data_IF_590437238658
#
_entry.id   IF_590437238658
#
_cell.length_a   1.000
_cell.length_b   1.000
_cell.length_c   1.000
_cell.angle_alpha   90.00
_cell.angle_beta   90.00
_cell.angle_gamma   90.00
#
_symmetry.space_group_name_H-M   'P 1'
#
loop_
_entity.id
_entity.type
_entity.pdbx_description
1 polymer ?
#
# COMPACT_ATOMS: atom_id res chain seq x y z
N UNK A 1 12.50 16.54 23.95
CA UNK A 1 12.06 17.35 22.78
C UNK A 1 10.63 17.31 22.40
N UNK A 2 9.35 17.78 22.23
CA UNK A 2 8.66 17.45 21.43
C UNK A 2 8.30 16.45 20.85
N UNK A 3 8.02 15.32 21.10
CA UNK A 3 7.67 14.05 20.17
C UNK A 3 6.39 14.56 19.32
N UNK A 4 6.72 15.10 18.17
CA UNK A 4 6.12 15.83 16.77
C UNK A 4 5.11 14.33 16.56
N UNK A 5 3.96 13.84 17.93
CA UNK A 5 3.38 12.99 17.05
C UNK A 5 2.24 13.41 16.17
N UNK A 6 1.73 12.99 14.87
CA UNK A 6 0.84 12.99 14.06
C UNK A 6 -0.77 12.78 14.84
N UNK A 7 -1.63 13.59 14.91
CA UNK A 7 -3.11 13.79 15.38
C UNK A 7 -4.32 13.00 14.68
N UNK A 8 -4.16 12.93 13.63
CA UNK A 8 -5.07 11.92 12.44
C UNK A 8 -4.43 11.08 11.37
N UNK A 9 -3.10 10.50 11.49
CA UNK A 9 -2.52 10.11 10.40
C UNK A 9 -2.28 8.15 11.70
N UNK A 10 -2.05 7.51 11.46
CA UNK A 10 -1.65 6.10 12.21
C UNK A 10 -0.14 5.74 12.43
N UNK A 11 -0.09 5.65 12.87
CA UNK A 11 1.68 5.73 13.32
C UNK A 11 1.78 4.36 14.01
N UNK A 12 3.02 3.53 14.30
CA UNK A 12 3.38 2.24 15.06
C UNK A 12 3.63 2.84 16.79
N UNK A 13 3.41 2.11 17.48
CA UNK A 13 3.70 2.40 19.00
C UNK A 13 4.92 2.73 19.21
N UNK A 14 6.29 1.99 18.66
CA UNK A 14 7.26 2.73 18.83
C UNK A 14 8.28 1.81 17.45
N UNK A 15 9.08 2.47 16.93
CA UNK A 15 10.05 1.69 16.45
C UNK A 15 9.34 2.24 14.08
N UNK A 16 9.38 1.04 13.53
CA UNK A 16 9.04 1.48 12.45
C UNK A 16 7.66 0.52 11.64
N UNK A 17 7.05 1.88 10.74
CA UNK A 17 5.95 0.97 10.06
C UNK A 17 5.77 1.38 8.57
N UNK A 18 5.41 0.45 7.57
CA UNK A 18 5.59 0.52 6.01
C UNK A 18 3.95 0.43 5.79
N UNK A 19 3.48 -0.50 4.74
CA UNK A 19 2.65 -1.24 4.09
C UNK A 19 1.54 -1.78 5.26
N UNK A 20 0.29 -0.87 4.43
CA UNK A 20 -1.25 -1.48 5.26
C UNK A 20 -0.74 -2.96 4.72
N UNK A 21 -1.69 -3.81 5.95
CA UNK A 21 -1.81 -5.05 5.87
C UNK A 21 -2.82 -5.87 5.86
N UNK A 22 -3.26 -6.70 5.60
CA UNK A 22 -5.13 -6.99 6.08
C UNK A 22 -5.96 -6.38 6.21
N UNK A 23 -6.01 -5.62 5.32
CA UNK A 23 -7.23 -4.50 5.79
C UNK A 23 -8.66 -5.15 5.15
N UNK A 24 -9.40 -5.04 6.26
CA UNK A 24 -10.55 -5.86 6.14
C UNK A 24 -12.22 -5.08 7.57
N UNK A 25 -13.11 -5.33 6.85
CA UNK A 25 -14.49 -5.39 7.70
C UNK A 25 -14.83 -6.45 8.03
N UNK A 26 -14.61 -7.15 9.45
CA UNK A 26 -14.76 -7.92 10.46
C UNK A 26 -15.12 -7.80 11.47
N UNK A 27 -16.51 -8.96 11.68
CA UNK A 27 -17.31 -8.57 13.30
C UNK A 27 -17.75 -6.85 13.33
N UNK A 28 -18.24 -6.63 12.46
CA UNK A 28 -18.45 -4.88 12.74
C UNK A 28 -17.41 -3.56 12.82
N UNK A 29 -16.41 -4.19 12.57
CA UNK A 29 -15.13 -3.31 13.08
C UNK A 29 -14.23 -3.05 11.69
N UNK A 30 -13.21 -2.37 11.26
CA UNK A 30 -12.51 -2.18 10.25
C UNK A 30 -11.00 -2.50 10.78
N UNK A 31 -10.34 -3.69 10.58
CA UNK A 31 -9.22 -4.26 11.30
C UNK A 31 -7.82 -3.78 10.23
N UNK A 32 -7.31 -2.89 10.78
CA UNK A 32 -5.56 -2.41 9.50
C UNK A 32 -4.73 -3.13 10.54
N UNK A 33 -3.79 -3.62 9.64
CA UNK A 33 -2.99 -4.96 9.69
C UNK A 33 -1.52 -3.71 9.71
N UNK A 34 -0.32 -3.80 9.70
CA UNK A 34 0.57 -3.01 8.64
C UNK A 34 1.88 -3.95 9.29
N UNK A 35 2.43 -3.63 7.97
CA UNK A 35 3.91 -4.12 8.55
C UNK A 35 4.52 -3.39 9.93
N UNK A 36 6.04 -3.79 10.87
CA UNK A 36 6.10 -3.45 11.76
C UNK A 36 7.42 -3.50 11.98
N UNK A 37 8.25 -2.86 12.73
CA UNK A 37 9.03 -3.32 13.36
C UNK A 37 9.68 -2.54 14.64
N UNK A 38 9.30 -2.80 15.94
CA UNK A 38 9.53 -2.36 16.90
C UNK A 38 10.51 -2.23 17.65
N UNK A 39 11.49 -2.76 16.95
CA UNK A 39 12.99 -2.43 17.68
C UNK A 39 13.95 -2.22 17.04
N UNK A 40 13.46 -1.65 15.60
CA UNK A 40 14.14 -1.31 14.27
C UNK A 40 13.60 0.22 14.07
N UNK A 41 13.70 1.45 14.09
CA UNK A 41 13.61 2.49 13.47
C UNK A 41 13.47 2.31 11.50
N UNK A 42 14.47 1.35 11.22
CA UNK A 42 14.47 1.43 9.59
C UNK A 42 14.10 0.05 9.29
N UNK A 43 13.53 -0.61 10.02
CA UNK A 43 12.14 -2.45 9.77
C UNK A 43 13.02 -3.28 9.36
N UNK A 44 14.32 -3.34 9.88
CA UNK A 44 15.53 -4.17 9.65
C UNK A 44 15.95 -5.67 10.12
N UNK A 45 15.15 -5.94 11.41
CA UNK A 45 14.82 -6.35 12.67
C UNK A 45 13.99 -7.62 12.76
N UNK A 46 12.82 -7.61 12.84
CA UNK A 46 11.89 -7.99 13.65
C UNK A 46 10.37 -7.62 12.92
N UNK A 47 10.63 -7.92 11.48
CA UNK A 47 9.32 -7.36 10.80
C UNK A 47 7.92 -8.48 10.44
N UNK A 48 6.89 -8.28 12.09
CA UNK A 48 5.76 -8.54 12.14
C UNK A 48 4.76 -7.73 11.85
N UNK A 49 3.38 -8.08 11.98
CA UNK A 49 2.07 -7.05 11.52
C UNK A 49 1.39 -6.55 12.75
N UNK A 50 1.69 -5.25 12.86
CA UNK A 50 0.46 -4.51 13.61
C UNK A 50 -0.87 -4.36 13.71
N UNK A 51 -1.27 -3.72 14.99
CA UNK A 51 -2.94 -3.97 14.50
C UNK A 51 -3.59 -2.55 14.75
N UNK A 52 -4.43 -2.34 14.52
CA UNK A 52 -5.44 -1.17 14.52
C UNK A 52 -6.87 -1.69 14.26
N UNK A 53 -7.77 -0.84 15.00
CA UNK A 53 -8.72 -1.23 14.31
C UNK A 53 -10.22 0.34 14.59
N UNK A 54 -11.36 0.11 14.49
CA UNK A 54 -12.15 1.17 13.98
C UNK A 54 -13.29 0.59 13.56
N UNK A 55 -14.17 2.02 14.05
CA UNK A 55 -15.56 1.58 14.04
C UNK A 55 -16.54 3.02 13.00
N UNK A 56 -15.55 3.98 12.87
CA UNK A 56 -15.88 5.20 12.53
C UNK A 56 -14.81 5.95 11.97
N UNK A 57 -13.34 5.33 11.26
CA UNK A 57 -12.42 5.93 11.57
C UNK A 57 -12.19 7.19 11.89
N UNK A 58 -12.83 7.68 12.96
CA UNK A 58 -12.56 9.15 13.59
C UNK A 58 -10.78 9.02 14.86
N UNK A 59 -11.59 7.44 15.77
CA UNK A 59 -11.42 6.82 16.82
C UNK A 59 -10.49 5.40 16.19
N UNK A 60 -9.20 5.42 16.66
CA UNK A 60 -8.87 3.73 16.61
C UNK A 60 -8.43 3.32 18.59
N UNK A 61 -8.57 2.43 18.04
CA UNK A 61 -7.91 0.99 19.04
C UNK A 61 -6.70 0.51 18.45
N UNK A 62 -5.76 0.71 19.05
CA UNK A 62 -4.33 -0.14 18.88
C UNK A 62 -4.55 -1.15 19.69
N UNK A 63 -3.83 -2.40 18.60
CA UNK A 63 -3.59 -3.46 19.57
C UNK A 63 -2.05 -3.83 19.48
N UNK A 64 -2.10 -5.20 20.44
CA UNK A 64 -0.71 -5.95 20.33
C UNK A 64 -0.41 -6.07 18.69
N UNK A 65 0.60 -6.61 18.98
CA UNK A 65 1.56 -7.45 17.18
C UNK A 65 0.22 -8.24 16.77
N UNK A 66 -0.39 -8.63 15.90
CA UNK A 66 -1.04 -9.74 15.48
C UNK A 66 -0.30 -10.70 15.11
N UNK A 67 0.35 -10.40 13.96
CA UNK A 67 1.80 -11.47 13.42
C UNK A 67 3.01 -11.54 14.31
N UNK A 68 3.65 -12.47 14.43
CA UNK A 68 5.32 -12.56 14.43
C UNK A 68 6.25 -13.28 13.75
N UNK A 69 7.23 -13.43 13.25
CA UNK A 69 8.32 -13.81 12.98
C UNK A 69 8.69 -14.86 13.22
N UNK A 70 7.87 -15.54 13.66
CA UNK A 70 7.61 -17.53 14.47
C UNK A 70 7.77 -18.35 14.33
N UNK A 71 8.04 -18.65 13.06
CA UNK A 71 8.19 -20.39 12.55
C UNK A 71 9.26 -20.10 11.38
N UNK A 72 9.89 -21.21 11.16
CA UNK A 72 10.83 -21.63 9.89
C UNK A 72 10.95 -20.81 8.91
N UNK A 73 9.35 -20.41 8.36
CA UNK A 73 9.09 -19.63 6.84
C UNK A 73 9.04 -18.51 6.95
N UNK A 74 8.85 -18.14 8.19
CA UNK A 74 9.44 -16.34 8.22
C UNK A 74 9.61 -15.82 8.99
N UNK A 75 10.83 -16.17 9.53
CA UNK A 75 11.59 -16.34 10.55
C UNK A 75 12.93 -14.70 10.35
N UNK A 76 12.99 -14.47 9.10
CA UNK A 76 13.20 -13.18 8.56
C UNK A 76 12.05 -12.16 8.42
N UNK A 77 11.26 -12.14 8.55
CA UNK A 77 9.93 -11.72 8.75
C UNK A 77 8.95 -12.18 8.13
N UNK A 78 7.66 -11.38 8.55
CA UNK A 78 6.42 -11.68 8.17
C UNK A 78 5.90 -10.39 7.46
N UNK A 79 5.90 -10.58 6.22
CA UNK A 79 6.02 -9.53 5.01
C UNK A 79 4.56 -9.05 4.96
N UNK A 80 4.32 -8.68 4.09
CA UNK A 80 2.87 -7.77 3.48
C UNK A 80 1.97 -9.17 3.19
N UNK A 81 0.85 -8.71 3.17
CA UNK A 81 -0.38 -9.50 2.54
C UNK A 81 -1.83 -8.98 3.08
N UNK A 82 -2.86 -9.89 2.99
CA UNK A 82 -4.15 -9.08 2.91
C UNK A 82 -5.16 -10.43 3.66
N UNK A 83 -6.24 -10.34 3.68
CA UNK A 83 -7.44 -10.96 4.53
C UNK A 83 -8.50 -11.26 3.55
N UNK A 84 -9.16 -12.57 4.09
CA UNK A 84 -10.59 -12.73 3.07
C UNK A 84 -11.17 -13.52 4.64
N UNK A 85 -12.33 -13.49 4.07
CA UNK A 85 -13.32 -14.58 5.09
C UNK A 85 -14.16 -15.61 4.75
N UNK A 86 -14.36 -16.33 5.35
CA UNK A 86 -14.40 -17.83 5.54
C UNK A 86 -15.58 -18.31 6.54
N UNK A 87 -16.97 -18.79 6.31
CA UNK A 87 -17.54 -19.11 7.22
C UNK A 87 -17.16 -18.53 9.16
N UNK A 88 -17.39 -17.13 8.68
CA UNK A 88 -17.38 -16.61 9.91
C UNK A 88 -15.91 -16.60 10.84
N UNK A 89 -14.85 -16.83 9.99
CA UNK A 89 -13.46 -16.74 10.03
C UNK A 89 -12.71 -15.92 9.62
N UNK A 90 -11.97 -14.64 9.67
CA UNK A 90 -10.79 -14.36 9.26
C UNK A 90 -9.76 -14.84 9.05
N UNK A 91 -9.09 -15.30 7.58
CA UNK A 91 -8.19 -15.29 7.42
C UNK A 91 -6.81 -14.38 6.69
N UNK A 92 -5.74 -14.09 7.51
CA UNK A 92 -4.74 -13.52 6.68
C UNK A 92 -3.76 -14.59 6.17
N UNK A 93 -3.57 -13.98 4.89
CA UNK A 93 -2.15 -14.72 3.92
C UNK A 93 -1.66 -13.65 3.93
N UNK A 94 -0.09 -14.31 4.18
CA UNK A 94 0.92 -13.20 4.14
C UNK A 94 1.89 -13.67 3.37
N UNK A 95 3.22 -13.21 3.52
CA UNK A 95 4.75 -13.88 3.00
C UNK A 95 5.45 -13.70 3.96
N UNK A 96 5.89 -15.25 3.94
CA UNK A 96 6.99 -15.45 4.89
C UNK A 96 8.16 -15.34 4.65
N UNK A 97 8.64 -14.48 5.14
CA UNK A 97 10.33 -14.26 4.22
C UNK A 97 11.40 -14.45 5.10
N UNK A 98 12.22 -15.74 4.37
CA UNK A 98 13.56 -16.42 4.98
C UNK A 98 14.86 -15.84 3.96
N UNK A 99 16.20 -15.92 4.66
CA UNK A 99 17.24 -15.78 4.07
C UNK A 99 18.04 -16.70 4.80
N UNK A 100 18.68 -17.35 3.72
CA UNK A 100 19.95 -18.28 4.25
C UNK A 100 21.19 -17.64 4.60
N UNK A 101 21.95 -18.20 5.02
CA UNK A 101 23.38 -17.76 5.07
C UNK A 101 24.12 -18.08 3.73
N UNK A 102 24.99 -17.18 3.57
CA UNK A 102 25.90 -17.22 2.38
C UNK A 102 26.15 -16.33 1.91
N UNK A 103 26.82 -16.47 0.90
CA UNK A 103 27.25 -15.35 -0.43
C UNK A 103 26.32 -15.28 -1.66
N UNK A 104 24.61 -14.61 -1.16
CA UNK A 104 23.76 -14.43 -2.41
C UNK A 104 23.26 -13.26 -2.32
N UNK A 105 23.13 -13.07 -3.44
CA UNK A 105 21.86 -11.78 -4.10
C UNK A 105 20.34 -11.44 -3.47
N UNK A 106 20.35 -12.61 -2.56
CA UNK A 106 18.75 -12.61 -2.39
C UNK A 106 18.06 -12.11 -3.45
N UNK A 107 17.95 -12.22 -4.72
CA UNK A 107 17.41 -12.45 -5.83
C UNK A 107 16.64 -13.78 -6.52
N UNK A 108 17.83 -14.36 -6.30
CA UNK A 108 17.96 -15.62 -7.34
C UNK A 108 18.50 -16.66 -6.60
N UNK A 109 18.96 -16.34 -5.32
CA UNK A 109 19.40 -17.40 -4.43
C UNK A 109 19.48 -16.96 -3.29
N UNK A 110 19.55 -18.29 -2.47
CA UNK A 110 19.33 -17.24 -0.82
C UNK A 110 18.17 -16.72 0.13
N UNK A 111 17.06 -17.12 -0.76
CA UNK A 111 16.08 -16.68 -0.35
C UNK A 111 14.82 -17.70 -0.19
N UNK A 112 14.05 -17.65 0.45
CA UNK A 112 12.03 -18.20 0.32
C UNK A 112 11.63 -16.96 0.70
N UNK A 113 10.27 -16.86 0.12
CA UNK A 113 8.79 -15.94 -0.13
C UNK A 113 7.70 -16.64 0.00
N UNK A 114 7.87 -17.79 1.23
CA UNK A 114 6.77 -18.38 1.76
C UNK A 114 5.18 -17.79 1.89
N UNK A 115 3.82 -18.29 0.96
CA UNK A 115 2.49 -17.79 1.05
C UNK A 115 2.25 -19.09 2.63
N UNK A 116 2.21 -17.72 3.65
CA UNK A 116 1.46 -18.58 5.11
C UNK A 116 -0.07 -17.51 4.86
N UNK A 117 -0.86 -19.03 5.81
CA UNK A 117 -2.13 -18.75 6.33
C UNK A 117 -2.32 -18.49 7.58
N UNK A 118 -2.49 -17.84 8.78
CA UNK A 118 -3.07 -17.90 9.71
C UNK A 118 -4.97 -17.38 10.02
N UNK A 119 -5.80 -17.89 11.03
CA UNK A 119 -6.60 -17.99 11.13
C UNK A 119 -7.56 -17.07 12.44
N UNK A 120 -8.51 -16.24 12.46
CA UNK A 120 -9.18 -15.65 13.71
C UNK A 120 -10.55 -15.98 13.56
N UNK A 121 -11.00 -16.22 14.98
CA UNK A 121 -12.42 -16.11 15.51
C UNK A 121 -12.69 -14.65 15.33
N UNK A 122 -11.85 -14.05 16.08
CA UNK A 122 -12.39 -13.10 17.16
C UNK A 122 -12.14 -11.51 16.21
N UNK A 123 -10.75 -11.80 15.48
CA UNK A 123 -9.82 -10.92 14.61
C UNK A 123 -9.12 -10.19 15.36
N UNK A 124 -8.49 -10.72 16.52
CA UNK A 124 -7.33 -10.03 17.47
C UNK A 124 -6.03 -11.22 17.96
N UNK A 125 -7.41 -12.76 17.91
CA UNK A 125 -6.10 -13.94 18.36
C UNK A 125 -5.50 -14.94 16.67
N UNK A 126 -4.71 -14.70 16.60
CA UNK A 126 -4.36 -15.63 15.20
C UNK A 126 -3.52 -17.03 15.58
N UNK A 127 -4.19 -17.72 15.23
CA UNK A 127 -3.57 -19.12 15.02
C UNK A 127 -3.44 -20.04 13.88
N UNK A 128 -3.26 -21.32 13.96
CA UNK A 128 -3.08 -22.09 13.11
C UNK A 128 -1.86 -21.75 11.76
N UNK A 129 -1.00 -21.09 12.15
CA UNK A 129 -0.25 -20.71 11.12
C UNK A 129 0.72 -21.82 10.34
N UNK A 130 0.38 -21.96 8.78
CA UNK A 130 0.80 -22.84 7.38
C UNK A 130 1.40 -22.29 6.48
N UNK A 131 2.19 -22.89 6.17
CA UNK A 131 3.22 -22.58 4.97
C UNK A 131 2.35 -23.25 3.78
N UNK A 132 1.85 -22.59 2.77
CA UNK A 132 1.09 -23.15 1.64
C UNK A 132 1.62 -23.42 0.28
N UNK A 133 2.48 -22.28 0.35
CA UNK A 133 3.29 -22.20 -1.05
C UNK A 133 4.41 -22.09 -0.86
N UNK A 134 5.65 -22.65 -1.65
CA UNK A 134 7.40 -22.10 -1.03
C UNK A 134 7.39 -21.44 -2.85
N UNK A 135 9.08 -21.24 -2.85
CA UNK A 135 9.00 -20.86 -4.57
C UNK A 135 9.69 -21.67 -5.09
N UNK A 136 9.41 -23.06 -4.28
CA UNK A 136 8.96 -24.54 -5.73
C UNK A 136 8.17 -24.36 -6.37
N UNK A 137 6.89 -24.02 -5.78
CA UNK A 137 5.49 -23.85 -6.12
C UNK A 137 5.06 -22.45 -7.13
N UNK A 138 6.08 -22.04 -7.12
CA UNK A 138 6.05 -20.47 -8.72
C UNK A 138 6.77 -21.21 -9.62
N UNK A 139 5.85 -20.78 -10.51
CA UNK A 139 6.69 -20.66 -11.93
C UNK A 139 8.30 -20.80 -12.43
N UNK A 140 8.92 -21.58 -12.75
CA UNK A 140 10.18 -21.92 -12.55
C UNK A 140 11.28 -20.65 -12.61
N UNK A 141 10.77 -20.08 -13.83
CA UNK A 141 11.06 -18.40 -14.52
C UNK A 141 11.05 -17.45 -13.60
N UNK A 142 10.04 -17.54 -12.47
CA UNK A 142 10.38 -16.67 -10.93
C UNK A 142 11.85 -17.17 -10.68
N UNK A 143 12.17 -15.44 -9.97
CA UNK A 143 13.62 -15.54 -9.60
C UNK A 143 12.66 -15.86 -7.84
N UNK A 144 13.83 -15.27 -6.38
CA UNK A 144 13.33 -15.55 -5.32
C UNK A 144 11.92 -14.71 -5.06
N UNK A 145 11.91 -13.71 -6.09
CA UNK A 145 11.19 -12.51 -5.12
C UNK A 145 9.42 -12.83 -5.95
N UNK A 146 8.74 -13.50 -4.70
CA UNK A 146 7.24 -13.60 -5.01
C UNK A 146 7.05 -13.64 -3.83
N UNK A 147 6.53 -11.92 -3.30
CA UNK A 147 5.36 -11.93 -2.87
C UNK A 147 4.31 -11.24 -2.64
N UNK A 148 3.66 -10.41 -1.24
CA UNK A 148 2.02 -9.97 -1.28
C UNK A 148 0.86 -10.09 -1.87
N UNK A 149 0.79 -11.53 -1.43
CA UNK A 149 -0.87 -11.88 -1.44
C UNK A 149 -1.56 -11.29 -1.28
N UNK A 150 -2.61 -11.17 -2.01
CA UNK A 150 -3.89 -10.53 -2.49
C UNK A 150 -4.74 -11.37 -3.41
N UNK A 151 -5.91 -11.67 -2.27
CA UNK A 151 -6.70 -12.59 -1.99
C UNK A 151 -8.35 -11.65 -2.49
N UNK A 152 -8.76 -12.62 -3.59
CA UNK A 152 -10.42 -11.98 -4.33
C UNK A 152 -11.53 -12.70 -4.51
N UNK A 153 -12.49 -12.77 -4.25
CA UNK A 153 -13.33 -14.18 -5.07
C UNK A 153 -14.26 -13.63 -5.75
N UNK A 154 -14.20 -14.35 -7.32
CA UNK A 154 -14.79 -14.74 -8.59
C UNK A 154 -15.13 -16.26 -8.84
N UNK A 155 -16.58 -15.79 -9.21
CA UNK A 155 -17.58 -16.93 -9.77
C UNK A 155 -17.03 -18.02 -8.46
N UNK A 156 -17.32 -17.74 -7.44
CA UNK A 156 -17.68 -19.02 -6.20
C UNK A 156 -16.06 -19.56 -5.78
N UNK A 157 -15.17 -19.06 -6.04
CA UNK A 157 -13.48 -19.07 -6.19
C UNK A 157 -13.04 -18.28 -5.36
N UNK A 158 -11.39 -18.78 -4.89
CA UNK A 158 -10.90 -18.12 -4.31
C UNK A 158 -9.62 -18.00 -5.18
N UNK A 159 -9.07 -16.34 -5.26
CA UNK A 159 -8.16 -16.32 -6.22
C UNK A 159 -7.01 -15.42 -5.38
N UNK A 160 -5.69 -15.56 -5.67
CA UNK A 160 -4.58 -15.23 -4.80
C UNK A 160 -3.84 -14.68 -6.17
N UNK A 161 -3.53 -13.00 -5.81
CA UNK A 161 -2.33 -12.25 -6.67
C UNK A 161 -1.08 -12.48 -5.58
N UNK A 162 -0.28 -12.72 -6.18
CA UNK A 162 1.10 -12.80 -6.38
C UNK A 162 2.20 -11.40 -7.20
N UNK A 163 2.95 -10.34 -6.39
CA UNK A 163 3.80 -9.68 -6.96
C UNK A 163 5.24 -10.88 -7.12
N UNK A 164 5.69 -10.39 -8.81
CA UNK A 164 7.02 -11.19 -8.85
C UNK A 164 8.05 -10.47 -9.99
N UNK A 165 8.99 -11.17 -9.71
CA UNK A 165 10.10 -10.57 -11.06
C UNK A 165 10.74 -12.35 -11.44
N UNK A 166 10.56 -11.95 -12.67
CA UNK A 166 11.43 -13.05 -13.25
C UNK A 166 12.58 -13.21 -13.94
N UNK A 167 13.09 -14.12 -14.20
CA UNK A 167 14.54 -14.53 -14.38
C UNK A 167 15.23 -13.42 -15.31
N UNK A 168 14.41 -12.79 -16.59
CA UNK A 168 15.02 -11.72 -17.47
C UNK A 168 14.70 -10.27 -16.73
N UNK A 169 14.00 -10.28 -15.36
CA UNK A 169 13.89 -8.84 -14.76
C UNK A 169 12.87 -8.14 -15.70
N UNK A 170 12.08 -9.21 -16.15
CA UNK A 170 10.43 -8.23 -16.47
C UNK A 170 9.84 -8.32 -14.96
N UNK A 171 8.77 -7.45 -14.61
CA UNK A 171 7.76 -7.57 -13.25
C UNK A 171 6.94 -8.47 -14.28
N UNK A 172 5.92 -9.08 -12.85
CA UNK A 172 4.46 -9.64 -13.36
C UNK A 172 3.85 -9.72 -12.33
N UNK A 173 2.63 -10.30 -12.03
CA UNK A 173 1.54 -10.33 -11.63
C UNK A 173 0.82 -11.90 -11.36
N UNK A 174 1.36 -12.82 -10.79
CA UNK A 174 0.95 -14.21 -10.90
C UNK A 174 -0.63 -13.82 -9.93
N UNK A 175 -1.37 -15.07 -10.45
CA UNK A 175 -2.50 -15.74 -10.32
C UNK A 175 -2.54 -17.34 -9.90
N UNK A 176 -3.22 -17.46 -9.05
CA UNK A 176 -3.63 -18.39 -8.66
C UNK A 176 -4.98 -18.80 -7.76
N UNK A 177 -5.96 -20.47 -8.45
CA UNK A 177 -6.69 -20.34 -7.59
C UNK A 177 -7.01 -21.09 -6.30
N UNK A 178 -8.22 -21.43 -5.66
CA UNK A 178 -8.25 -22.69 -4.34
C UNK A 178 -9.52 -22.19 -4.51
N UNK A 179 -10.52 -23.28 -4.46
CA UNK A 179 -11.84 -23.63 -3.70
C UNK A 179 -11.78 -23.70 -2.49
N UNK A 180 -10.26 -23.90 -1.45
CA UNK A 180 -10.98 -24.29 0.02
C UNK A 180 -9.80 -23.75 0.52
N UNK A 181 -9.23 -22.80 0.35
CA UNK A 181 -7.81 -21.83 1.02
C UNK A 181 -6.44 -22.27 1.26
N UNK A 182 -6.56 -23.78 0.91
CA UNK A 182 -5.47 -24.59 1.40
C UNK A 182 -4.60 -24.81 0.18
N UNK A 183 -5.25 -25.60 -0.87
CA UNK A 183 -4.64 -25.82 -2.26
C UNK A 183 -4.91 -24.87 -2.84
N UNK A 184 -3.72 -24.28 -3.89
CA UNK A 184 -3.66 -23.35 -4.79
C UNK A 184 -3.42 -24.09 -6.35
N UNK A 185 -3.63 -23.92 -6.98
CA UNK A 185 -3.56 -24.02 -8.28
C UNK A 185 -3.17 -23.40 -9.16
N UNK A 186 -1.89 -22.88 -9.85
CA UNK A 186 -1.59 -21.51 -10.49
C UNK A 186 -1.97 -21.42 -11.98
N UNK A 187 -3.04 -20.49 -12.03
CA UNK A 187 -3.53 -20.27 -13.48
C UNK A 187 -3.23 -19.51 -14.26
N UNK A 188 -2.43 -18.49 -14.03
CA UNK A 188 -2.03 -17.61 -15.21
C UNK A 188 -1.22 -16.73 -14.36
N UNK A 189 -0.53 -15.52 -15.66
CA UNK A 189 0.00 -14.16 -14.83
C UNK A 189 -0.22 -12.91 -15.62
N UNK A 190 0.11 -11.83 -15.09
CA UNK A 190 -0.10 -11.00 -16.87
C UNK A 190 1.22 -9.72 -16.16
N UNK A 191 1.26 -9.40 -17.37
CA UNK A 191 2.89 -8.72 -17.79
C UNK A 191 2.47 -7.33 -18.28
N UNK A 192 3.20 -6.42 -17.40
CA UNK A 192 2.99 -5.23 -18.26
C UNK A 192 3.47 -5.18 -19.80
N UNK A 193 2.72 -4.16 -20.70
CA UNK A 193 3.29 -4.14 -22.29
C UNK A 193 4.01 -2.76 -22.37
N UNK A 194 3.97 -2.02 -21.82
CA UNK A 194 4.85 -1.11 -21.41
C UNK A 194 5.14 -0.73 -19.78
N UNK A 195 6.23 0.02 -19.94
CA UNK A 195 6.91 0.13 -18.31
C UNK A 195 6.33 -0.53 -17.52
N UNK A 196 7.20 -1.81 -17.74
CA UNK A 196 7.74 -2.93 -17.34
C UNK A 196 8.09 -3.15 -16.22
N UNK A 197 9.13 -2.51 -15.41
CA UNK A 197 9.66 -2.62 -14.60
C UNK A 197 10.54 -4.02 -14.06
N UNK A 198 11.24 -4.17 -12.87
CA UNK A 198 11.38 -5.24 -12.24
C UNK A 198 10.94 -6.42 -11.84
N UNK A 199 10.28 -5.29 -10.99
CA UNK A 199 9.41 -6.26 -9.59
C UNK A 199 8.11 -5.55 -9.56
N UNK A 200 6.94 -6.36 -9.31
CA UNK A 200 5.51 -5.78 -9.11
C UNK A 200 5.46 -6.36 -7.69
N UNK A 201 5.67 -4.75 -6.61
CA UNK A 201 5.02 -5.30 -5.17
C UNK A 201 3.56 -4.97 -5.14
N UNK A 202 2.69 -5.15 -3.74
CA UNK A 202 1.34 -5.08 -3.38
C UNK A 202 0.62 -4.90 -4.17
N UNK A 203 0.31 -6.13 -5.37
CA UNK A 203 -0.76 -6.19 -6.48
C UNK A 203 -2.18 -6.41 -5.28
N UNK A 204 -3.20 -5.11 -6.21
CA UNK A 204 -4.45 -5.60 -6.30
C UNK A 204 -5.61 -5.76 -7.00
N UNK A 205 -6.31 -6.08 -6.90
CA UNK A 205 -7.43 -6.51 -8.08
C UNK A 205 -8.56 -5.69 -7.57
N UNK A 206 -8.77 -4.90 -8.63
CA UNK A 206 -9.57 -3.76 -8.74
C UNK A 206 -11.23 -3.93 -9.93
N UNK A 207 -12.30 -3.63 -9.86
CA UNK A 207 -13.29 -4.21 -11.07
C UNK A 207 -14.02 -2.39 -10.54
N UNK A 208 -14.41 -2.61 -11.73
CA UNK A 208 -15.92 -2.14 -12.58
C UNK A 208 -16.91 -2.37 -13.33
N UNK A 209 -17.62 -2.30 -13.77
CA UNK A 209 -18.70 -2.74 -14.69
C UNK A 209 -18.15 -3.08 -15.84
N UNK A 210 -17.35 -2.52 -16.34
CA UNK A 210 -16.66 -2.78 -17.94
C UNK A 210 -15.24 -3.37 -17.38
N UNK A 211 -14.38 -3.65 -16.72
CA UNK A 211 -13.54 -3.33 -16.71
C UNK A 211 -12.48 -4.12 -15.53
N UNK A 212 -11.89 -4.31 -15.22
CA UNK A 212 -10.81 -5.32 -14.70
C UNK A 212 -9.42 -4.43 -14.51
N UNK A 213 -8.46 -4.30 -13.51
CA UNK A 213 -7.62 -3.65 -12.86
C UNK A 213 -6.38 -4.50 -12.05
N UNK A 214 -5.08 -4.10 -11.77
CA UNK A 214 -4.36 -4.74 -11.18
C UNK A 214 -3.72 -3.10 -10.65
N UNK A 215 -4.09 -2.96 -8.97
CA UNK A 215 -3.01 -1.63 -8.88
C UNK A 215 -2.34 -2.47 -8.01
N UNK A 216 -0.81 -1.59 -8.47
CA UNK A 216 0.56 -1.99 -7.73
C UNK A 216 1.59 -1.48 -7.69
N UNK A 217 3.07 -1.52 -6.99
CA UNK A 217 3.80 -0.80 -7.05
C UNK A 217 5.18 -1.48 -7.50
N UNK A 218 4.86 -0.99 -8.90
CA UNK A 218 6.27 -1.25 -10.28
C UNK A 218 7.06 -0.47 -9.25
N UNK A 219 8.59 -1.40 -9.57
CA UNK A 219 9.95 -0.75 -9.13
C UNK A 219 10.89 -0.88 -10.61
N UNK A 220 11.50 0.25 -10.94
CA UNK A 220 12.37 -0.07 -11.93
C UNK A 220 11.85 0.99 -13.27
N UNK A 221 10.87 1.43 -13.15
CA UNK A 221 10.63 2.51 -14.37
C UNK A 221 11.84 3.16 -14.67
N UNK A 222 11.75 3.41 -16.11
CA UNK A 222 13.19 4.24 -16.75
C UNK A 222 12.17 5.65 -16.55
N UNK A 223 13.04 6.62 -15.53
CA UNK A 223 12.84 7.54 -15.03
C UNK A 223 12.40 8.84 -16.13
N UNK A 224 12.57 8.92 -17.51
CA UNK A 224 12.94 9.53 -18.65
C UNK A 224 11.12 10.16 -19.27
N UNK A 225 10.36 9.68 -18.39
CA UNK A 225 8.97 10.40 -18.33
C UNK A 225 8.89 11.32 -16.83
N UNK A 226 8.55 12.54 -17.30
CA UNK A 226 8.76 13.66 -16.18
C UNK A 226 7.51 13.15 -15.33
N UNK A 227 6.75 12.11 -15.58
CA UNK A 227 5.62 11.94 -14.77
C UNK A 227 6.04 10.66 -13.24
N UNK A 228 7.00 10.04 -13.42
CA UNK A 228 7.87 9.15 -12.41
C UNK A 228 8.67 9.81 -11.93
N UNK A 229 8.18 10.62 -10.58
CA UNK A 229 9.29 11.33 -9.89
C UNK A 229 9.40 10.73 -8.30
N UNK A 230 9.12 9.95 -7.89
CA UNK A 230 9.20 9.11 -6.75
C UNK A 230 10.46 7.68 -7.09
N UNK A 231 10.64 7.03 -6.19
CA UNK A 231 12.03 6.64 -5.88
C UNK A 231 11.48 4.59 -6.91
N UNK A 232 10.19 4.63 -6.82
CA UNK A 232 9.21 3.73 -7.10
C UNK A 232 7.90 4.42 -7.17
N UNK A 233 7.28 3.95 -8.42
CA UNK A 233 6.25 4.61 -8.42
C UNK A 233 5.05 3.59 -7.65
N UNK A 234 3.37 4.12 -8.32
CA UNK A 234 2.42 3.61 -7.13
C UNK A 234 1.20 3.62 -8.14
N UNK A 235 0.38 2.80 -8.98
CA UNK A 235 -0.23 2.82 -9.91
C UNK A 235 -1.34 1.60 -10.14
N UNK A 236 -2.23 2.31 -10.92
CA UNK A 236 -3.44 0.69 -11.71
C UNK A 236 -2.92 0.32 -12.57
N UNK A 237 -3.02 -0.52 -13.51
CA UNK A 237 -2.73 -0.97 -14.89
C UNK A 237 -4.43 -1.87 -15.26
N UNK A 238 -5.11 -1.44 -16.82
CA UNK A 238 -6.11 -2.14 -16.79
C UNK A 238 -5.52 -3.49 -17.52
N UNK A 239 -6.28 -4.52 -16.87
CA UNK A 239 -6.28 -6.20 -17.85
C UNK A 239 -6.27 -6.28 -19.28
N UNK A 240 -6.15 -6.34 -19.99
CA UNK A 240 -6.34 -6.73 -21.33
C UNK A 240 -6.05 -8.13 -21.41
N UNK A 241 -6.77 -9.19 -21.64
CA UNK A 241 -5.97 -10.65 -21.46
C UNK A 241 -5.19 -10.84 -20.41
N UNK A 242 -3.75 -11.54 -20.95
CA UNK A 242 -2.65 -11.53 -19.78
C UNK A 242 -2.06 -10.03 -19.94
N UNK A 243 -2.46 -9.14 -20.55
CA UNK A 243 -1.55 -7.89 -20.82
C UNK A 243 -1.80 -6.79 -19.72
N UNK A 244 -1.12 -6.36 -19.22
CA UNK A 244 -1.06 -5.08 -17.81
C UNK A 244 -1.13 -3.79 -18.94
N UNK A 245 -1.88 -2.68 -19.23
CA UNK A 245 -2.03 -1.79 -20.58
C UNK A 245 -2.40 -0.72 -19.45
N UNK A 246 -2.08 0.74 -20.54
CA UNK A 246 -3.05 1.83 -19.63
C UNK A 246 -2.05 2.47 -18.45
N UNK A 247 -1.26 2.35 -17.83
CA UNK A 247 -0.72 2.10 -16.11
C UNK A 247 -1.08 4.08 -16.07
N UNK A 248 -1.82 4.50 -14.91
CA UNK A 248 -2.28 5.30 -14.60
C UNK A 248 -1.46 5.30 -12.95
N UNK A 249 -1.14 6.59 -12.68
CA UNK A 249 -0.46 6.76 -11.35
C UNK A 249 -1.34 7.07 -10.48
N UNK A 250 -1.68 6.36 -8.95
CA UNK A 250 -2.57 6.73 -7.87
C UNK A 250 -2.47 8.45 -6.92
N UNK A 251 -1.38 8.80 -7.27
CA UNK A 251 -0.69 9.45 -5.74
C UNK A 251 0.41 10.35 -6.69
N UNK A 252 -0.10 12.00 -6.70
CA UNK A 252 1.27 12.89 -7.37
C UNK A 252 2.02 13.82 -6.57
N UNK A 253 1.63 12.88 -5.03
CA UNK A 253 2.68 13.47 -4.18
C UNK A 253 3.96 12.68 -4.04
N UNK A 254 4.50 13.13 -3.41
CA UNK A 254 5.86 12.65 -2.70
C UNK A 254 5.86 11.09 -2.09
N UNK A 255 5.61 11.55 -1.15
CA UNK A 255 4.91 9.84 -0.13
C UNK A 255 3.85 9.11 -0.14
N UNK A 256 3.75 8.21 -1.26
CA UNK A 256 3.00 7.09 -1.43
C UNK A 256 2.90 5.90 -2.02
N UNK A 257 3.02 5.11 -1.04
CA UNK A 257 3.48 3.38 -1.29
C UNK A 257 2.45 2.91 -0.96
N UNK A 258 2.86 1.51 -1.17
CA UNK A 258 2.14 -0.04 -0.94
C UNK A 258 0.62 0.37 -0.60
N UNK A 259 -0.68 0.86 -1.62
CA UNK A 259 -1.84 0.79 -1.25
C UNK A 259 -2.10 -0.52 -0.68
N UNK A 260 -3.24 -0.93 -0.18
CA UNK A 260 -4.33 -1.69 -0.17
C UNK A 260 -5.41 -1.77 0.04
N UNK A 261 -6.51 -2.32 -0.65
CA UNK A 261 -8.27 -1.90 -0.51
C UNK A 261 -8.52 -2.80 0.64
N UNK A 262 -9.40 -2.84 1.28
CA UNK A 262 -10.76 -3.23 2.41
C UNK A 262 -11.08 -4.14 1.76
N UNK A 263 -10.93 -5.43 2.04
CA UNK A 263 -11.72 -6.77 2.08
C UNK A 263 -13.25 -6.34 2.54
N UNK A 264 -14.53 -6.90 2.58
CA UNK A 264 -15.60 -7.26 2.92
C UNK A 264 -16.35 -5.87 3.17
N UNK A 265 -16.06 -4.60 2.83
CA UNK A 265 -16.52 -3.44 3.40
C UNK A 265 -16.96 -2.90 2.09
N UNK A 266 -18.14 -2.46 2.54
CA UNK A 266 -19.81 -2.18 1.86
C UNK A 266 -18.49 -1.14 0.38
N UNK A 267 -17.94 -0.05 0.51
CA UNK A 267 -17.47 0.87 0.23
C UNK A 267 -15.89 0.28 -0.38
N UNK A 268 -15.66 0.92 -1.58
CA UNK A 268 -14.10 0.33 -1.94
C UNK A 268 -13.28 1.21 -1.26
N UNK A 269 -12.29 0.78 -0.23
CA UNK A 269 -12.07 2.02 0.86
C UNK A 269 -10.24 1.58 1.14
N UNK A 270 -9.53 2.43 -0.02
CA UNK A 270 -7.89 2.19 0.21
C UNK A 270 -7.02 2.77 1.41
N UNK A 271 -5.81 2.58 1.90
CA UNK A 271 -4.96 2.85 2.62
C UNK A 271 -3.53 2.94 1.96
N UNK A 272 -2.82 3.37 2.45
CA UNK A 272 -1.11 3.62 1.83
C UNK A 272 -0.30 3.77 2.51
N UNK A 273 0.96 3.19 2.71
CA UNK A 273 2.12 4.05 3.54
C UNK A 273 2.63 5.03 2.51
N UNK A 274 2.33 6.32 3.74
CA UNK A 274 3.38 7.59 3.84
C UNK A 274 4.59 7.47 4.16
N UNK A 275 5.46 6.52 3.16
CA UNK A 275 6.66 6.71 2.67
C UNK A 275 6.88 5.83 1.48
N UNK A 276 8.83 5.66 1.73
CA UNK A 276 8.67 4.67 0.20
C UNK A 276 9.77 3.91 0.08
N UNK A 277 10.42 2.94 -0.15
CA UNK A 277 11.78 2.30 0.39
C UNK A 277 12.84 2.69 -0.21
N UNK A 278 14.06 3.16 -0.07
CA UNK A 278 15.17 3.69 -0.36
C UNK A 278 15.03 5.10 -0.58
N UNK A 279 14.10 6.14 0.21
CA UNK A 279 14.27 7.34 0.49
C UNK A 279 14.81 7.96 1.52
N UNK A 280 15.49 8.36 1.56
CA UNK A 280 16.26 9.18 2.93
C UNK A 280 15.28 10.54 3.27
N UNK A 281 14.50 9.79 4.30
CA UNK A 281 14.13 11.00 4.98
C UNK A 281 14.88 11.50 5.64
N UNK A 282 14.52 13.24 6.14
CA UNK A 282 15.88 14.19 6.96
C UNK A 282 15.18 13.97 8.54
N UNK A 283 13.87 13.80 8.47
CA UNK A 283 13.23 13.46 9.48
C UNK A 283 13.33 12.69 10.44
N UNK A 284 14.19 12.56 11.38
CA UNK A 284 14.26 11.09 11.96
C UNK A 284 13.33 11.98 13.71
N UNK A 285 12.53 10.87 13.95
CA UNK A 285 12.09 11.04 15.18
C UNK A 285 12.50 9.86 16.20
N UNK A 286 12.43 10.22 17.57
CA UNK A 286 13.19 9.66 18.36
C UNK A 286 12.66 8.07 18.52
N UNK A 287 11.23 7.86 18.35
CA UNK A 287 10.87 6.92 19.12
C UNK A 287 9.69 6.23 17.80
N UNK A 288 9.91 6.85 16.84
CA UNK A 288 8.44 5.47 15.55
C UNK A 288 9.60 6.65 14.33
N UNK A 289 8.59 5.79 13.36
CA UNK A 289 9.37 5.98 11.78
C UNK A 289 7.65 5.76 10.98
N UNK A 290 8.07 7.25 10.08
CA UNK A 290 6.35 6.53 9.15
C UNK A 290 5.36 6.45 9.54
N UNK A 291 4.17 6.41 8.53
CA UNK A 291 2.70 6.73 8.85
C UNK A 291 1.88 6.24 7.69
N UNK A 292 0.70 5.50 8.26
CA UNK A 292 -0.25 5.26 6.82
C UNK A 292 -0.98 6.80 6.55
N UNK A 293 -1.58 6.29 5.36
CA UNK A 293 -2.23 7.63 4.59
C UNK A 293 -3.29 7.55 5.37
N UNK A 294 -4.41 8.84 5.12
CA UNK A 294 -5.53 8.56 5.27
C UNK A 294 -6.89 7.82 4.94
N UNK A 295 -7.73 7.00 4.84
CA UNK A 295 -8.54 6.33 3.85
C UNK A 295 -9.09 6.95 3.15
N UNK A 296 -8.93 6.46 1.56
CA UNK A 296 -9.90 7.20 0.58
C UNK A 296 -10.71 6.12 0.11
N UNK A 297 -12.14 6.66 -0.42
CA UNK A 297 -12.99 5.66 -1.01
C UNK A 297 -12.60 5.93 -2.25
N UNK A 298 -12.82 5.21 -3.00
CA UNK A 298 -12.36 4.71 -4.53
C UNK A 298 -13.93 4.44 -5.59
N UNK A 299 -13.90 5.68 -6.96
CA UNK A 299 -14.89 5.36 -7.02
C UNK A 299 -14.64 5.16 -8.72
N UNK A 300 -15.07 4.83 -9.92
CA UNK A 300 -14.53 4.84 -10.94
C UNK A 300 -15.67 5.64 -11.96
N UNK A 301 -14.92 6.92 -12.41
CA UNK A 301 -15.90 7.66 -13.09
C UNK A 301 -14.97 8.46 -14.57
N UNK A 302 -15.76 7.87 -15.91
CA UNK A 302 -15.26 8.77 -16.79
C UNK A 302 -14.10 7.86 -17.70
N UNK A 303 -14.20 6.57 -16.95
CA UNK A 303 -13.00 5.85 -17.27
C UNK A 303 -11.71 5.64 -16.45
N UNK A 304 -11.43 6.82 -15.37
CA UNK A 304 -10.49 6.84 -14.72
C UNK A 304 -10.97 6.19 -12.87
N UNK A 305 -9.86 6.20 -12.16
CA UNK A 305 -10.27 6.22 -10.53
C UNK A 305 -9.99 7.39 -10.15
N UNK A 306 -11.27 7.64 -9.22
CA UNK A 306 -11.08 8.76 -8.51
C UNK A 306 -11.03 8.47 -7.38
N UNK A 307 -10.17 9.03 -6.33
CA UNK A 307 -10.01 9.01 -4.84
C UNK A 307 -10.97 10.29 -4.13
N UNK A 308 -11.45 10.01 -3.06
CA UNK A 308 -11.81 11.41 -1.87
C UNK A 308 -11.47 10.55 -0.74
N UNK A 309 -10.93 11.57 0.30
CA UNK A 309 -11.25 11.08 1.50
C UNK A 309 -12.32 10.33 2.00
N UNK A 310 -12.65 9.58 2.61
CA UNK A 310 -13.93 9.08 3.11
C UNK A 310 -14.72 9.86 3.91
N UNK A 311 -16.09 9.98 4.23
CA UNK A 311 -16.82 11.13 4.53
C UNK A 311 -16.83 11.20 5.97
N UNK A 312 -16.29 10.12 6.71
CA UNK A 312 -15.94 9.81 8.03
C UNK A 312 -15.69 10.56 9.01
N UNK A 313 -14.18 11.24 7.92
CA UNK A 313 -12.51 12.11 8.19
C UNK A 313 -13.78 13.72 8.25
N UNK A 314 -14.70 13.65 8.23
CA UNK A 314 -15.04 14.94 8.02
C UNK A 314 -15.33 15.42 9.58
N UNK A 315 -15.64 14.52 10.55
CA UNK A 315 -15.92 14.11 11.94
C UNK A 315 -15.08 14.82 12.41
N UNK A 316 -13.52 15.00 11.88
CA UNK A 316 -12.12 15.43 12.60
C UNK A 316 -12.28 16.92 12.79
N UNK A 317 -13.27 17.53 11.51
CA UNK A 317 -13.14 19.05 11.54
C UNK A 317 -14.02 19.48 12.82
N UNK A 318 -13.39 20.66 13.48
CA UNK A 318 -13.28 21.82 14.51
C UNK A 318 -14.30 22.74 14.06
N UNK A 319 -13.66 23.69 14.24
CA UNK A 319 -14.17 25.27 14.05
C UNK A 319 -14.01 25.47 12.43
N UNK A 320 -15.42 25.90 11.54
CA UNK A 320 -14.68 26.15 10.41
C UNK A 320 -14.22 27.68 10.40
N UNK A 321 -13.49 28.30 9.80
CA UNK A 321 -12.85 29.65 9.36
C UNK A 321 -13.12 29.87 7.98
N UNK A 322 -13.40 31.06 7.74
CA UNK A 322 -13.16 31.68 6.05
C UNK A 322 -12.25 32.63 6.24
N UNK A 323 -11.28 32.40 5.19
CA UNK A 323 -10.44 33.93 5.37
C UNK A 323 -10.64 34.38 3.44
N UNK A 324 -10.08 35.46 3.55
CA UNK A 324 -10.02 36.08 2.09
C UNK A 324 -9.05 36.39 1.09
N UNK A 325 -7.91 36.01 2.29
CA UNK A 325 -5.97 36.46 1.49
C UNK A 325 -5.50 35.66 2.03
N UNK A 326 -4.92 35.88 3.52
CA UNK A 326 -3.84 35.34 3.75
C UNK A 326 -4.22 35.11 5.45
N UNK A 327 -3.71 34.01 5.98
CA UNK A 327 -4.06 33.00 7.10
C UNK A 327 -2.97 32.39 7.73
N UNK A 328 -2.96 32.17 8.70
CA UNK A 328 -2.48 31.56 9.57
C UNK A 328 -3.31 30.00 9.77
N UNK A 329 -3.13 29.16 9.71
CA UNK A 329 -3.23 27.73 10.29
C UNK A 329 -2.25 27.20 11.29
N UNK A 330 -2.84 27.45 12.40
CA UNK A 330 -2.09 26.88 13.94
C UNK A 330 -1.85 25.00 14.28
N UNK A 331 -2.27 24.60 13.34
CA UNK A 331 -2.43 23.41 12.99
C UNK A 331 -2.31 22.40 11.61
N UNK A 332 -2.50 20.77 11.56
CA UNK A 332 -2.64 20.45 10.28
C UNK A 332 -4.49 20.91 9.85
N UNK A 333 -4.68 20.89 8.58
CA UNK A 333 -5.85 21.67 8.00
C UNK A 333 -5.83 20.85 7.19
N UNK A 334 -7.51 20.61 6.50
CA UNK A 334 -8.10 20.08 5.19
C UNK A 334 -8.33 21.38 4.64
N UNK A 335 -7.91 21.67 3.39
CA UNK A 335 -8.03 23.14 2.61
C UNK A 335 -8.72 22.41 1.08
N UNK A 336 -10.36 22.76 1.42
CA UNK A 336 -10.42 22.87 0.15
C UNK A 336 -10.86 24.42 -0.42
N UNK A 337 -11.01 24.47 -1.95
CA UNK A 337 -11.23 25.82 -2.49
C UNK A 337 -11.83 25.47 -3.76
N UNK A 338 -12.52 26.15 -4.35
CA UNK A 338 -12.75 26.34 -5.67
C UNK A 338 -12.01 27.30 -6.72
N UNK A 339 -11.57 26.83 -8.11
CA UNK A 339 -10.56 27.97 -8.60
C UNK A 339 -11.29 28.39 -9.85
N UNK A 340 -11.57 29.04 -10.18
CA UNK A 340 -12.02 29.38 -11.66
C UNK A 340 -10.99 30.23 -12.53
N UNK A 341 -9.79 30.32 -11.50
CA UNK A 341 -8.54 30.85 -12.39
C UNK A 341 -7.20 30.49 -11.93
N UNK A 342 -6.48 31.02 -12.72
CA UNK A 342 -4.79 30.81 -12.19
C UNK A 342 -5.07 31.52 -11.00
N UNK A 343 -4.08 30.45 -9.92
CA UNK A 343 -3.81 30.91 -8.57
C UNK A 343 -2.25 30.00 -7.92
N UNK A 344 -2.17 30.77 -7.05
CA UNK A 344 -0.69 30.22 -5.84
C UNK A 344 -1.35 30.54 -4.65
N UNK A 345 -0.84 29.81 -4.48
CA UNK A 345 -1.36 28.98 -3.23
C UNK A 345 0.12 29.01 -2.26
N UNK A 346 0.69 29.64 -1.04
CA UNK A 346 1.82 29.56 -0.28
C UNK A 346 0.86 29.00 1.50
N UNK A 347 1.67 27.63 1.42
CA UNK A 347 1.58 26.90 2.84
C UNK A 347 3.25 27.03 3.82
N UNK A 348 2.84 27.73 3.95
CA UNK A 348 4.58 28.54 4.28
C UNK A 348 5.67 28.41 2.99
N UNK A 349 6.78 27.15 3.78
CA UNK A 349 7.37 26.52 2.71
C UNK A 349 7.13 25.63 1.13
N UNK A 350 5.53 25.25 1.44
CA UNK A 350 5.43 24.43 0.08
C UNK A 350 4.35 25.85 -0.46
N UNK A 351 4.55 25.51 -1.83
CA UNK A 351 3.79 26.06 -2.48
C UNK A 351 3.54 25.23 -3.46
N UNK A 352 1.87 26.08 -3.49
CA UNK A 352 1.19 25.22 -4.52
C UNK A 352 0.73 26.26 -5.91
N UNK A 353 0.60 25.89 -7.49
CA UNK A 353 0.59 26.77 -8.53
C UNK A 353 -0.53 26.43 -9.20
N UNK A 354 -1.69 26.76 -10.12
CA UNK A 354 -2.12 26.58 -10.88
C UNK A 354 -2.16 27.12 -11.85
N UNK A 355 -1.21 27.30 -13.19
CA UNK A 355 -1.27 28.00 -13.84
C UNK A 355 -1.41 27.24 -15.33
N UNK A 356 -2.30 27.51 -16.56
CA UNK A 356 -2.05 27.05 -18.13
C UNK A 356 -2.63 26.01 -17.93
N UNK A 357 -3.59 25.36 -17.41
CA UNK A 357 -3.92 23.83 -16.91
C UNK A 357 -3.16 23.03 -16.40
N UNK A 358 -1.78 23.61 -15.96
CA UNK A 358 -1.06 22.42 -15.13
C UNK A 358 -1.17 23.13 -14.02
N UNK A 359 -1.20 22.16 -12.79
CA UNK A 359 -0.74 21.53 -11.17
C UNK A 359 0.39 22.14 -10.70
N UNK A 360 1.01 22.75 -10.43
CA UNK A 360 2.77 22.19 -9.15
C UNK A 360 2.75 22.27 -8.32
N UNK A 361 2.96 21.28 -7.22
CA UNK A 361 3.31 21.51 -5.98
C UNK A 361 5.08 21.28 -5.78
N UNK A 362 5.58 22.65 -5.51
CA UNK A 362 6.65 23.31 -5.20
C UNK A 362 7.02 22.84 -3.77
N UNK A 363 8.22 22.01 -3.82
CA UNK A 363 8.97 22.04 -2.07
C UNK A 363 10.36 22.28 -2.50
N UNK A 364 10.42 23.05 -3.34
CA UNK A 364 12.12 23.72 -3.25
C UNK A 364 12.32 24.18 -2.44
N UNK A 365 11.37 25.14 -1.37
CA UNK A 365 12.04 25.86 0.06
C UNK A 365 12.01 24.89 1.07
N UNK A 366 11.44 23.76 0.91
CA UNK A 366 11.49 22.90 1.96
C UNK A 366 12.72 22.15 1.86
N UNK A 367 13.48 21.69 3.25
CA UNK A 367 14.35 20.97 2.89
C UNK A 367 14.31 19.75 3.31
N UNK A 368 14.25 19.27 2.00
CA UNK A 368 13.38 17.77 1.84
C UNK A 368 14.15 17.30 0.22
N UNK A 369 15.09 17.87 -0.24
CA UNK A 369 15.98 17.23 -1.16
C UNK A 369 14.90 17.04 -2.61
N UNK A 370 13.80 17.01 -2.35
CA UNK A 370 12.61 17.49 -3.28
C UNK A 370 12.14 18.14 -4.08
N UNK A 371 12.17 18.73 -5.34
CA UNK A 371 11.44 20.33 -5.74
C UNK A 371 10.10 20.24 -6.13
N UNK A 372 10.13 20.06 -7.39
CA UNK A 372 8.62 20.54 -8.00
C UNK A 372 7.99 18.94 -8.62
N UNK A 373 6.67 18.80 -8.99
CA UNK A 373 5.99 17.91 -9.13
C UNK A 373 4.87 18.60 -9.52
N UNK A 374 4.63 18.04 -11.31
CA UNK A 374 3.66 18.72 -11.90
C UNK A 374 2.61 17.89 -12.55
N UNK A 375 1.14 17.95 -12.72
CA UNK A 375 0.09 17.08 -13.07
C UNK A 375 -0.58 18.22 -14.33
N UNK A 376 -0.26 17.78 -15.71
CA UNK A 376 -0.54 18.50 -17.15
C UNK A 376 -2.12 18.32 -17.63
N UNK A 377 -2.91 19.19 -18.09
CA UNK A 377 -3.80 18.81 -18.31
C UNK A 377 -4.96 18.69 -17.73
N UNK A 378 -5.31 19.58 -16.38
CA UNK A 378 -6.05 19.16 -15.81
C UNK A 378 -7.30 20.44 -16.27
N UNK A 379 -8.10 19.84 -16.55
CA UNK A 379 -9.50 20.13 -17.15
C UNK A 379 -9.89 21.23 -16.05
#
# INVERSE_FOLDING_TARGET
>A
MATKKLNYHLMPRKGWLNDPNGLVFFHGRYHIFYQADEDDLQGRMNKAWGHYSTTDFATYTRHELAILPDSEYDINGAYSGSAIIKEDTLYLFYTGNVRYSGNHDYIHSGREQNLICVESKDGFNFKNKRCLLTNKDYPRDCTKHVRDPKLFISKGNYHLLLGARLQDDTSCVLEYMSNDLNSWEYLQRYTPKKDVGYMMECPDFLKNENNRFIMCCPQGFVKEQEIFKNVYDCGYYKIKGNDLVEYQALDYGFDFYAPQTFYNSKRLIMMAWIGMPDNEYLDIYDDWNQTLSMPRQIEFKEGRMIQKPIDEILSLRKEKKKYCRSFAISKSSNIEFEADNEFVLFLNDIKMVYKKNELCLDLSKCNCNRNKRYIQNIK
#
